data_IF_421774089872
#
_entry.id   IF_421774089872
#
_cell.length_a   1.000
_cell.length_b   1.000
_cell.length_c   1.000
_cell.angle_alpha   90.00
_cell.angle_beta   90.00
_cell.angle_gamma   90.00
#
_symmetry.space_group_name_H-M   'P 1'
#
loop_
_entity.id
_entity.type
_entity.pdbx_description
1 polymer ?
#
# COMPACT_ATOMS: atom_id res chain seq x y z
N UNK A 1 0.82 17.50 13.92
CA UNK A 1 0.82 16.88 13.01
C UNK A 1 0.73 16.27 11.99
N UNK A 2 -0.75 16.03 11.08
CA UNK A 2 -0.96 15.19 10.20
C UNK A 2 0.06 15.38 9.37
N UNK A 3 0.34 13.93 8.65
CA UNK A 3 0.90 13.44 7.40
C UNK A 3 0.23 12.18 6.65
N UNK A 4 0.83 11.95 5.71
CA UNK A 4 0.19 11.10 5.04
C UNK A 4 1.03 9.96 5.51
N UNK A 5 0.14 9.00 5.94
CA UNK A 5 0.93 7.57 6.52
C UNK A 5 0.01 6.51 5.21
N UNK A 6 1.67 5.67 4.90
CA UNK A 6 1.31 4.67 3.72
C UNK A 6 1.36 3.38 4.91
N UNK A 7 0.86 2.31 4.29
CA UNK A 7 0.79 0.97 4.73
C UNK A 7 1.83 0.25 3.82
N UNK A 8 2.74 -0.82 4.96
CA UNK A 8 3.16 -2.02 3.99
C UNK A 8 2.58 -2.51 2.30
N UNK A 9 3.63 -2.34 2.08
CA UNK A 9 3.80 -2.70 0.77
C UNK A 9 2.79 -3.93 0.21
N UNK A 10 3.41 -5.32 0.79
CA UNK A 10 2.23 -6.49 1.41
C UNK A 10 0.51 -5.99 1.45
N UNK A 11 -0.07 -4.75 2.45
CA UNK A 11 -0.94 -4.60 2.38
C UNK A 11 -1.90 -3.93 1.20
N UNK A 12 -1.03 -3.14 0.77
CA UNK A 12 -1.19 -2.41 -0.38
C UNK A 12 -1.79 -3.86 -1.39
N UNK A 13 -0.81 -4.89 -1.81
CA UNK A 13 -1.02 -5.36 -2.67
C UNK A 13 -1.82 -6.18 -1.99
N UNK A 14 -2.20 -6.76 -1.15
CA UNK A 14 -3.22 -7.76 -0.69
C UNK A 14 -4.90 -7.09 -0.92
N UNK A 15 -4.88 -5.28 -1.12
CA UNK A 15 -6.09 -4.87 -1.38
C UNK A 15 -6.09 -4.97 -2.86
N UNK A 16 -5.17 -5.11 -3.68
CA UNK A 16 -4.81 -5.28 -5.35
C UNK A 16 -5.75 -6.58 -5.62
N UNK A 17 -5.03 -8.05 -5.00
CA UNK A 17 -6.06 -8.84 -5.05
C UNK A 17 -6.96 -9.09 -4.29
N UNK A 18 -7.57 -8.37 -3.73
CA UNK A 18 -8.75 -8.56 -3.13
C UNK A 18 -9.91 -7.65 -4.31
N UNK A 19 -9.39 -6.88 -5.07
CA UNK A 19 -10.39 -6.49 -5.71
C UNK A 19 -10.02 -6.94 -7.41
N UNK A 20 -8.81 -7.75 -7.42
CA UNK A 20 -8.64 -8.43 -8.71
C UNK A 20 -9.90 -10.09 -8.13
N UNK A 21 -10.08 -10.44 -7.06
CA UNK A 21 -10.80 -11.67 -7.06
C UNK A 21 -12.22 -10.92 -6.75
N UNK A 22 -12.82 -9.67 -6.35
CA UNK A 22 -13.64 -9.69 -7.22
C UNK A 22 -14.36 -9.66 -7.83
N UNK A 23 -13.14 -8.70 -8.77
CA UNK A 23 -13.71 -9.16 -10.23
C UNK A 23 -13.86 -10.23 -11.47
N UNK A 24 -13.18 -10.99 -10.76
CA UNK A 24 -13.13 -12.42 -11.05
C UNK A 24 -14.53 -13.20 -10.76
N UNK A 25 -14.72 -12.90 -9.40
CA UNK A 25 -16.09 -13.04 -8.78
C UNK A 25 -17.61 -12.71 -10.04
N UNK A 26 -17.24 -11.58 -10.33
CA UNK A 26 -18.55 -10.88 -11.01
C UNK A 26 -18.38 -11.16 -12.44
N UNK A 27 -17.41 -11.59 -12.55
CA UNK A 27 -16.83 -11.75 -14.32
C UNK A 27 -17.13 -10.98 -14.83
N UNK A 28 -16.87 -9.53 -14.95
CA UNK A 28 -16.55 -8.40 -15.39
C UNK A 28 -14.69 -7.87 -15.60
N UNK A 29 -14.36 -7.93 -16.54
CA UNK A 29 -12.71 -7.40 -17.03
C UNK A 29 -12.71 -6.17 -16.48
N UNK A 30 -12.50 -5.30 -15.08
CA UNK A 30 -12.52 -4.40 -14.70
C UNK A 30 -11.07 -4.02 -14.21
N UNK A 31 -10.81 -2.85 -14.86
CA UNK A 31 -9.62 -2.39 -15.00
C UNK A 31 -9.29 -1.58 -13.54
N UNK A 32 -7.80 -2.19 -12.83
CA UNK A 32 -7.44 -1.80 -12.10
C UNK A 32 -6.56 -0.67 -11.43
N UNK A 33 -6.41 -0.31 -11.34
CA UNK A 33 -5.21 0.71 -10.79
C UNK A 33 -4.39 0.86 -9.45
N UNK A 34 -3.16 0.42 -9.42
CA UNK A 34 -2.25 0.55 -8.31
C UNK A 34 -2.13 2.12 -8.13
N UNK A 35 -2.22 3.12 -7.22
CA UNK A 35 -1.60 4.12 -6.90
C UNK A 35 -0.70 4.31 -5.15
N UNK A 36 0.14 5.29 -5.53
CA UNK A 36 0.92 5.18 -4.40
C UNK A 36 1.34 6.67 -3.92
N UNK A 37 1.00 6.61 -3.07
CA UNK A 37 1.56 8.25 -2.22
C UNK A 37 2.93 8.11 -1.85
N UNK A 38 3.29 7.28 -2.03
CA UNK A 38 5.01 7.61 -1.30
C UNK A 38 5.67 8.69 -2.10
N UNK A 39 5.60 9.73 -2.72
CA UNK A 39 6.36 10.71 -3.29
C UNK A 39 6.12 11.65 -2.29
N UNK A 40 5.21 12.03 -1.74
CA UNK A 40 4.84 12.94 -0.50
C UNK A 40 4.85 12.29 1.39
N UNK A 41 4.60 10.81 1.01
CA UNK A 41 4.46 9.94 2.69
C UNK A 41 5.63 10.37 2.95
N UNK A 42 5.90 10.43 4.43
CA UNK A 42 7.04 10.75 5.32
C UNK A 42 6.55 9.78 6.74
N UNK A 43 5.32 8.72 6.49
CA UNK A 43 5.08 8.10 7.49
C UNK A 43 4.55 6.30 6.84
N UNK A 44 5.16 5.47 7.74
CA UNK A 44 4.44 4.00 7.23
C UNK A 44 4.23 4.18 9.17
N UNK A 45 2.82 2.32 8.75
CA UNK A 45 1.72 2.31 9.89
C UNK A 45 3.02 1.22 10.49
N UNK A 46 4.16 0.39 9.82
CA UNK A 46 4.83 -0.79 10.71
C UNK A 46 5.35 -0.99 9.70
N UNK A 47 6.88 -1.59 9.84
CA UNK A 47 8.44 -1.68 9.59
C UNK A 47 8.57 -3.28 8.88
N UNK A 48 7.55 -4.12 9.25
CA UNK A 48 7.51 -5.65 8.77
C UNK A 48 7.68 -5.69 7.59
N UNK A 49 7.68 -5.27 6.12
CA UNK A 49 8.07 -5.57 4.99
C UNK A 49 9.74 -5.49 4.48
N UNK A 50 10.16 -5.67 3.78
CA UNK A 50 11.45 -6.33 3.58
C UNK A 50 11.61 -5.22 2.26
N UNK A 51 10.38 -5.04 1.99
CA UNK A 51 10.39 -3.88 0.38
C UNK A 51 10.29 -2.18 0.88
N UNK A 52 9.93 -2.07 2.57
CA UNK A 52 9.62 -1.02 3.16
C UNK A 52 11.21 -0.54 3.79
N UNK A 53 11.69 -1.51 3.93
CA UNK A 53 13.36 -1.40 4.88
C UNK A 53 14.31 -0.05 4.53
N UNK A 54 14.80 -0.40 2.89
CA UNK A 54 15.83 0.57 2.15
C UNK A 54 15.14 1.85 2.41
N UNK A 55 13.49 2.31 3.17
CA UNK A 55 13.22 3.38 3.06
C UNK A 55 13.29 4.34 4.25
N UNK A 56 14.45 4.10 5.34
CA UNK A 56 13.86 4.43 6.52
C UNK A 56 13.65 5.67 7.12
N UNK A 57 13.51 6.98 6.40
CA UNK A 57 13.45 8.22 6.75
C UNK A 57 11.58 8.20 6.35
N UNK A 58 11.06 6.77 6.10
CA UNK A 58 9.45 7.04 6.41
C UNK A 58 8.77 6.54 7.82
N UNK A 59 10.47 5.34 8.68
CA UNK A 59 10.04 4.88 9.41
C UNK A 59 10.10 5.57 10.57
N UNK A 60 9.41 6.65 10.90
CA UNK A 60 8.61 7.48 12.35
C UNK A 60 7.36 6.37 12.35
N UNK A 61 7.41 5.38 12.75
CA UNK A 61 6.17 3.79 13.52
C UNK A 61 5.61 5.10 14.07
N UNK A 62 3.96 6.02 14.02
CA UNK A 62 3.29 6.23 15.11
C UNK A 62 2.75 5.28 15.97
#
# INVERSE_FOLDING_TARGET
MGGKVLVPTQEAVQKLVAARLASDVMNVPTVLLARTDAEAANLITSDYDENDKPFPNRGKNI
#
